data_IF_290385393089
#
_entry.id   IF_290385393089
#
_cell.length_a   1.000
_cell.length_b   1.000
_cell.length_c   1.000
_cell.angle_alpha   90.00
_cell.angle_beta   90.00
_cell.angle_gamma   90.00
#
_symmetry.space_group_name_H-M   'P 1'
#
loop_
_entity.id
_entity.type
_entity.pdbx_description
1 polymer ?
#
# COMPACT_ATOMS: atom_id res chain seq x y z
N UNK A 1 -35.94 3.23 50.85
CA UNK A 1 -34.76 3.30 50.76
C UNK A 1 -34.91 2.66 49.00
N UNK A 2 -35.72 1.33 49.02
CA UNK A 2 -36.13 0.01 48.01
C UNK A 2 -36.31 1.43 46.63
N UNK A 3 -36.76 2.09 46.32
CA UNK A 3 -37.18 3.03 45.22
C UNK A 3 -36.33 3.66 45.03
N UNK A 4 -35.39 4.38 45.65
CA UNK A 4 -34.51 5.32 44.89
C UNK A 4 -33.06 4.34 44.63
N UNK A 5 -33.12 2.79 44.70
CA UNK A 5 -31.93 2.22 44.37
C UNK A 5 -32.77 1.72 42.58
N UNK A 6 -34.27 1.49 42.34
CA UNK A 6 -34.56 1.13 42.04
C UNK A 6 -34.30 2.15 40.29
N UNK A 7 -34.70 3.49 41.01
CA UNK A 7 -34.19 4.69 39.62
C UNK A 7 -33.06 4.61 39.73
N UNK A 8 -31.95 4.47 40.18
CA UNK A 8 -30.79 4.27 39.85
C UNK A 8 -30.21 3.58 39.00
N UNK A 9 -30.56 2.12 38.98
CA UNK A 9 -30.25 1.07 38.05
C UNK A 9 -31.21 1.56 36.97
N UNK A 10 -32.67 2.41 37.07
CA UNK A 10 -32.89 2.22 35.71
C UNK A 10 -32.35 3.86 34.89
N UNK A 11 -31.81 4.48 35.47
CA UNK A 11 -30.75 5.65 34.78
C UNK A 11 -29.73 5.13 34.01
N UNK A 12 -29.13 4.39 35.22
CA UNK A 12 -27.69 3.49 34.23
C UNK A 12 -28.27 3.13 33.07
N UNK A 13 -29.03 1.93 33.53
CA UNK A 13 -29.54 1.28 32.09
C UNK A 13 -29.66 2.28 30.56
N UNK A 14 -30.72 3.29 31.12
CA UNK A 14 -30.82 4.35 29.88
C UNK A 14 -29.70 4.85 29.70
N UNK A 15 -29.27 5.17 30.29
CA UNK A 15 -27.79 5.88 29.94
C UNK A 15 -26.62 5.09 28.91
N UNK A 16 -26.59 3.75 29.68
CA UNK A 16 -26.23 2.56 28.94
C UNK A 16 -26.46 1.95 27.48
N UNK A 17 -27.67 1.96 27.43
CA UNK A 17 -28.26 1.61 26.23
C UNK A 17 -27.96 2.90 25.36
N UNK A 18 -28.59 3.79 25.67
CA UNK A 18 -27.93 5.00 25.08
C UNK A 18 -26.68 5.63 24.55
N UNK A 19 -26.11 5.48 25.12
CA UNK A 19 -24.54 5.14 24.90
C UNK A 19 -23.93 4.32 24.16
N UNK A 20 -24.93 2.58 23.99
CA UNK A 20 -24.19 2.46 23.21
C UNK A 20 -24.58 2.20 21.74
N UNK A 21 -25.86 2.79 21.26
CA UNK A 21 -26.23 3.17 20.29
C UNK A 21 -25.57 4.58 19.50
N UNK A 22 -25.15 5.50 20.42
CA UNK A 22 -24.88 6.62 20.07
C UNK A 22 -23.40 5.87 19.28
N UNK A 23 -22.55 5.08 20.08
CA UNK A 23 -21.16 4.12 19.48
C UNK A 23 -21.14 3.57 18.49
N UNK A 24 -22.18 2.49 18.47
CA UNK A 24 -22.90 2.31 17.44
C UNK A 24 -22.71 2.89 15.87
N UNK A 25 -23.60 3.66 15.91
CA UNK A 25 -24.10 4.61 14.98
C UNK A 25 -22.89 5.76 14.36
N UNK A 26 -22.05 5.82 15.00
CA UNK A 26 -20.81 6.52 14.79
C UNK A 26 -19.74 5.30 13.99
N UNK A 27 -19.73 4.32 14.58
CA UNK A 27 -18.63 3.17 13.76
C UNK A 27 -19.38 2.96 12.42
N UNK A 28 -21.03 3.24 12.11
CA UNK A 28 -21.32 2.78 10.84
C UNK A 28 -21.08 3.46 10.10
N UNK A 29 -21.04 5.18 10.27
CA UNK A 29 -20.57 6.52 10.17
C UNK A 29 -19.26 6.41 9.47
N UNK A 30 -18.08 5.73 10.23
CA UNK A 30 -16.67 6.08 10.16
C UNK A 30 -16.76 4.56 9.29
N UNK A 31 -17.20 3.73 8.98
CA UNK A 31 -17.20 2.74 8.24
C UNK A 31 -17.75 2.41 7.34
N UNK A 32 -18.72 3.49 6.39
CA UNK A 32 -19.26 4.00 5.36
C UNK A 32 -18.12 4.77 4.50
N UNK A 33 -17.83 6.04 5.23
CA UNK A 33 -16.62 6.59 5.62
C UNK A 33 -15.43 6.21 4.68
N UNK A 34 -14.68 5.42 4.92
CA UNK A 34 -13.64 4.48 4.58
C UNK A 34 -13.86 4.05 4.01
N UNK A 35 -15.45 3.24 3.61
CA UNK A 35 -15.52 2.68 1.73
C UNK A 35 -15.53 2.89 1.13
N UNK A 36 -16.01 4.36 1.23
CA UNK A 36 -16.36 5.17 -0.18
C UNK A 36 -14.95 5.65 -0.58
N UNK A 37 -13.93 6.68 0.55
CA UNK A 37 -12.82 6.87 0.35
C UNK A 37 -12.05 5.25 -0.42
N UNK A 38 -11.84 4.74 0.12
CA UNK A 38 -10.91 3.41 -0.49
C UNK A 38 -11.94 3.18 -1.86
N UNK A 39 -12.95 3.41 -2.23
CA UNK A 39 -13.28 2.96 -3.44
C UNK A 39 -13.38 4.19 -4.36
N UNK A 40 -12.80 5.15 -4.06
CA UNK A 40 -12.67 6.69 -4.98
C UNK A 40 -11.21 6.69 -5.11
N UNK A 41 -10.15 6.43 -4.21
CA UNK A 41 -9.01 6.29 -4.32
C UNK A 41 -8.98 5.26 -5.14
N UNK A 42 -9.17 3.93 -5.59
CA UNK A 42 -9.26 2.79 -6.17
C UNK A 42 -9.94 3.12 -7.90
N UNK A 43 -10.53 3.85 -7.61
CA UNK A 43 -10.94 4.29 -9.47
C UNK A 43 -10.26 5.25 -9.56
N UNK A 44 -9.56 6.17 -8.60
CA UNK A 44 -8.92 7.60 -8.97
C UNK A 44 -6.96 6.64 -9.44
N UNK A 45 -6.80 5.52 -8.48
CA UNK A 45 -5.88 4.61 -8.70
C UNK A 45 -5.77 4.47 -10.68
N UNK A 46 -7.01 3.33 -10.64
CA UNK A 46 -7.51 2.61 -11.60
C UNK A 46 -7.40 3.47 -12.99
N UNK A 47 -7.78 5.04 -13.08
CA UNK A 47 -7.70 5.92 -14.04
C UNK A 47 -6.56 6.55 -14.67
N UNK A 48 -5.47 6.23 -13.27
CA UNK A 48 -4.32 7.02 -13.49
C UNK A 48 -3.57 5.89 -14.18
N UNK A 49 -3.56 4.46 -14.09
CA UNK A 49 -2.88 3.46 -14.69
C UNK A 49 -3.35 3.20 -15.88
N UNK A 50 -4.65 3.24 -16.35
CA UNK A 50 -5.04 3.18 -17.56
C UNK A 50 -4.39 4.52 -18.50
N UNK A 51 -4.62 5.73 -17.79
CA UNK A 51 -3.92 6.71 -18.27
C UNK A 51 -2.27 6.60 -18.71
N UNK A 52 -1.40 5.95 -18.13
CA UNK A 52 -0.02 5.63 -18.24
C UNK A 52 -0.12 4.62 -19.03
N UNK A 53 -0.71 3.98 -19.22
CA UNK A 53 -0.62 2.72 -20.20
C UNK A 53 -1.19 3.20 -21.66
N UNK A 54 -1.59 3.98 -21.96
CA UNK A 54 -1.96 4.38 -23.08
C UNK A 54 -0.99 5.76 -23.21
N UNK A 55 -0.02 6.15 -22.68
CA UNK A 55 1.03 7.38 -22.91
C UNK A 55 2.37 6.60 -23.34
N UNK A 56 2.56 5.63 -22.35
CA UNK A 56 3.87 4.84 -22.57
C UNK A 56 3.43 3.55 -23.45
N UNK A 57 5.02 2.82 -23.82
CA UNK A 57 4.26 1.95 -24.67
C UNK A 57 4.93 0.16 -23.55
N UNK A 58 4.26 0.05 -22.54
CA UNK A 58 4.51 -0.45 -21.57
C UNK A 58 4.62 -2.45 -22.30
N UNK A 59 3.62 -2.48 -23.10
CA UNK A 59 4.05 -3.74 -24.21
C UNK A 59 5.80 -3.97 -24.09
N UNK A 60 6.86 -3.07 -24.02
CA UNK A 60 7.81 -3.29 -24.67
C UNK A 60 8.64 -3.72 -23.07
N UNK A 61 8.02 -3.50 -22.21
CA UNK A 61 8.78 -3.93 -20.70
C UNK A 61 8.17 -5.85 -20.47
N UNK A 62 7.06 -6.14 -21.23
CA UNK A 62 6.98 -7.99 -21.32
C UNK A 62 7.58 -8.50 -22.37
N UNK A 63 8.36 -7.76 -23.44
CA UNK A 63 9.45 -8.48 -23.56
C UNK A 63 10.01 -10.18 -23.49
N UNK A 64 10.70 -9.50 -22.13
CA UNK A 64 11.39 -10.20 -21.62
C UNK A 64 11.01 -11.29 -20.21
N UNK A 65 9.40 -11.10 -20.39
CA UNK A 65 9.14 -11.81 -19.39
C UNK A 65 9.22 -11.65 -17.68
N UNK A 66 9.96 -10.85 -17.65
CA UNK A 66 10.37 -10.63 -16.49
C UNK A 66 9.57 -9.08 -15.70
N UNK A 67 8.37 -9.18 -16.27
CA UNK A 67 7.50 -8.00 -15.96
C UNK A 67 5.98 -8.40 -16.35
N UNK A 68 4.84 -7.65 -15.13
CA UNK A 68 3.63 -8.29 -15.54
C UNK A 68 3.01 -6.88 -15.03
N UNK A 69 2.02 -6.94 -15.65
CA UNK A 69 1.08 -5.53 -15.61
C UNK A 69 0.33 -5.32 -14.22
N UNK A 70 0.48 -6.61 -13.60
CA UNK A 70 -0.18 -6.85 -11.95
C UNK A 70 1.26 -6.08 -11.34
N UNK A 71 2.37 -5.99 -11.56
CA UNK A 71 3.56 -4.81 -10.96
C UNK A 71 3.01 -3.10 -11.29
N UNK A 72 2.43 -3.14 -12.26
CA UNK A 72 2.23 -1.81 -11.85
C UNK A 72 0.82 -1.18 -11.20
N UNK A 73 0.06 -2.06 -10.63
CA UNK A 73 -0.66 -1.58 -9.28
C UNK A 73 -0.28 -1.59 -8.36
N UNK A 74 0.95 -2.33 -8.00
CA UNK A 74 1.95 -2.02 -6.93
C UNK A 74 2.60 -0.17 -6.72
N UNK A 75 2.65 0.02 -7.92
CA UNK A 75 3.15 1.41 -8.11
C UNK A 75 2.17 2.71 -7.29
N UNK A 76 2.92 3.16 -6.39
CA UNK A 76 2.08 4.35 -5.90
C UNK A 76 2.11 5.31 -6.70
N UNK A 77 0.36 6.18 -6.50
CA UNK A 77 0.14 7.20 -7.81
C UNK A 77 0.70 7.99 -8.36
N UNK A 78 2.21 8.61 -7.01
CA UNK A 78 2.66 9.69 -7.07
C UNK A 78 3.75 9.31 -8.22
N UNK A 79 4.72 8.44 -8.34
CA UNK A 79 5.27 7.68 -9.71
C UNK A 79 4.88 7.56 -11.07
N UNK A 80 3.50 7.06 -10.55
CA UNK A 80 3.02 6.98 -12.23
C UNK A 80 2.36 7.96 -12.98
N UNK A 81 2.98 9.13 -12.05
CA UNK A 81 2.77 10.92 -12.78
C UNK A 81 3.70 11.57 -13.82
N UNK A 82 4.92 10.35 -13.51
CA UNK A 82 6.34 10.40 -14.26
C UNK A 82 6.41 10.15 -15.19
N UNK A 83 6.94 10.55 -16.30
CA UNK A 83 7.58 9.64 -17.31
C UNK A 83 8.61 8.68 -17.03
N UNK A 84 8.62 7.85 -18.11
CA UNK A 84 9.90 6.38 -17.39
C UNK A 84 11.21 7.02 -17.80
N UNK A 85 12.29 6.95 -17.23
CA UNK A 85 13.54 7.28 -17.28
C UNK A 85 13.73 6.90 -18.87
N UNK A 86 15.41 7.95 -19.04
CA UNK A 86 15.99 7.27 -20.75
C UNK A 86 16.60 5.79 -20.38
N UNK A 87 16.35 4.44 -21.75
CA UNK A 87 16.49 3.19 -21.35
C UNK A 87 18.49 3.36 -21.46
N UNK A 88 18.79 4.70 -21.32
CA UNK A 88 20.41 4.29 -21.44
C UNK A 88 20.56 4.88 -19.76
N UNK A 89 20.04 5.31 -19.44
CA UNK A 89 20.00 5.80 -17.67
C UNK A 89 19.59 4.57 -17.00
N UNK A 90 18.79 3.98 -17.23
CA UNK A 90 18.00 2.58 -16.98
C UNK A 90 19.10 1.18 -16.96
N UNK A 91 19.82 1.15 -17.95
CA UNK A 91 21.10 0.39 -18.24
C UNK A 91 21.95 0.68 -17.64
N UNK A 92 22.46 2.29 -17.24
CA UNK A 92 23.53 2.58 -16.82
C UNK A 92 23.61 2.07 -15.44
N UNK A 93 21.93 2.08 -14.47
CA UNK A 93 22.26 2.03 -13.55
C UNK A 93 22.07 0.84 -12.85
N UNK A 94 21.40 -0.28 -13.69
CA UNK A 94 21.40 -2.01 -13.67
C UNK A 94 22.69 -2.25 -13.89
N UNK A 95 23.61 -1.50 -14.52
CA UNK A 95 25.39 -1.96 -14.53
C UNK A 95 25.61 -1.96 -13.13
N UNK A 96 25.47 -0.79 -12.83
CA UNK A 96 25.90 -0.09 -11.80
C UNK A 96 25.91 -0.82 -10.60
N UNK A 97 24.53 -1.66 -9.85
CA UNK A 97 23.99 -2.15 -9.61
C UNK A 97 24.56 -3.47 -9.46
N UNK A 98 24.29 -4.47 -10.64
CA UNK A 98 25.30 -5.93 -10.74
C UNK A 98 26.74 -5.65 -10.21
N UNK A 99 27.95 -4.65 -10.57
CA UNK A 99 28.75 -4.25 -10.49
C UNK A 99 29.31 -4.41 -8.77
N UNK A 100 28.22 -3.42 -7.96
CA UNK A 100 28.40 -3.68 -6.70
C UNK A 100 27.77 -5.13 -5.66
N UNK A 101 26.93 -5.37 -6.58
CA UNK A 101 26.32 -7.00 -6.04
C UNK A 101 27.87 -7.91 -6.24
N UNK A 102 28.49 -7.71 -7.37
CA UNK A 102 29.09 -8.96 -7.67
C UNK A 102 30.37 -8.34 -6.56
N UNK A 103 30.68 -7.25 -6.66
CA UNK A 103 32.21 -6.83 -5.57
C UNK A 103 31.11 -7.47 -3.88
N UNK A 104 30.25 -6.91 -3.57
CA UNK A 104 29.69 -7.07 -2.09
C UNK A 104 29.52 -8.47 -1.82
N UNK A 105 28.85 -9.61 -3.11
CA UNK A 105 28.96 -11.40 -2.67
C UNK A 105 30.51 -11.77 -2.56
N UNK A 106 31.35 -11.12 -3.82
CA UNK A 106 32.57 -11.75 -3.93
C UNK A 106 33.50 -11.33 -2.55
N UNK A 107 33.59 -10.39 -1.62
CA UNK A 107 34.01 -9.83 -0.58
C UNK A 107 33.13 -10.53 0.89
N UNK A 108 31.94 -10.63 0.74
CA UNK A 108 31.45 -11.09 1.88
C UNK A 108 31.68 -13.15 1.36
N UNK A 109 31.63 -13.84 0.51
CA UNK A 109 32.32 -15.07 0.32
C UNK A 109 33.95 -14.70 0.50
N UNK A 110 34.82 -14.17 0.34
CA UNK A 110 35.58 -14.22 0.98
C UNK A 110 36.14 -14.00 2.67
N UNK A 111 35.33 -12.95 3.26
CA UNK A 111 35.22 -13.09 4.52
C UNK A 111 34.48 -14.33 4.99
N UNK A 112 33.46 -15.08 4.96
CA UNK A 112 33.35 -16.44 5.27
C UNK A 112 34.38 -17.44 4.74
N UNK A 113 34.76 -17.16 3.30
CA UNK A 113 36.25 -18.28 3.72
C UNK A 113 37.43 -18.43 4.65
N UNK A 114 37.21 -17.01 4.87
CA UNK A 114 38.84 -16.68 5.52
C UNK A 114 38.18 -17.21 7.03
N UNK A 115 37.31 -17.38 7.79
CA UNK A 115 36.50 -17.53 8.86
C UNK A 115 36.20 -18.76 9.22
N UNK A 116 35.71 -20.02 8.16
CA UNK A 116 35.21 -21.16 8.01
C UNK A 116 37.21 -21.94 7.92
N UNK A 117 38.31 -21.22 7.75
CA UNK A 117 39.81 -21.88 7.63
C UNK A 117 40.08 -21.53 8.77
#
# INVERSE_FOLDING_TARGET
MRVVFLFALLIVNILCDEGTHIYHEKNLIWKREVTENNTELNLKHHKLLESFKNRWPVEKWRKFQYFTDDYLDLINEHWLQFSPPNEALQKILGGVYVLFSTVGCWGNVMVLLMYLR
#
